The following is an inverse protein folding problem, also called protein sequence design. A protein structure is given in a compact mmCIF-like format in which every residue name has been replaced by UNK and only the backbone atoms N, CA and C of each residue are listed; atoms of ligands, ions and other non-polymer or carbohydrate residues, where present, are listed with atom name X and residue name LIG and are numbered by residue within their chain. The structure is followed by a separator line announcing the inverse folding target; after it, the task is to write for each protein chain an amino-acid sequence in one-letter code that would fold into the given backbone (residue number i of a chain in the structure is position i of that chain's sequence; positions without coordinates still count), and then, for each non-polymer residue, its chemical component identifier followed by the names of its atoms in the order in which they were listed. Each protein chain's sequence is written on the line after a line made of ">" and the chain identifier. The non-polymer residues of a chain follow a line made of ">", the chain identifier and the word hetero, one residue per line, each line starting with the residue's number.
data_IF_100680453229
#
_entry.id   IF_100680453229
#
_cell.length_a   1.000
_cell.length_b   1.000
_cell.length_c   1.000
_cell.angle_alpha   90.00
_cell.angle_beta   90.00
_cell.angle_gamma   90.00
#
_symmetry.space_group_name_H-M   'P 1'
#
loop_
_entity.id
_entity.type
_entity.pdbx_description
1 polymer ?
#
# COMPACT_ATOMS: atom_id res chain seq x y z
N UNK A 1 -19.05 -11.44 -14.45
CA UNK A 1 -19.05 -12.12 -13.17
C UNK A 1 -19.43 -10.60 -11.76
N UNK A 2 -20.33 -10.94 -10.91
CA UNK A 2 -20.06 -10.15 -10.13
C UNK A 2 -18.86 -9.79 -8.91
N UNK A 3 -18.05 -8.59 -8.96
CA UNK A 3 -17.05 -8.65 -8.64
C UNK A 3 -16.84 -8.30 -6.96
N UNK A 4 -16.27 -8.81 -6.63
CA UNK A 4 -15.73 -8.96 -4.65
C UNK A 4 -14.51 -7.89 -4.73
N UNK A 5 -14.16 -7.29 -3.61
CA UNK A 5 -13.22 -6.60 -3.06
C UNK A 5 -12.37 -7.02 -1.53
N UNK A 6 -11.11 -7.30 -1.87
CA UNK A 6 -11.09 -7.49 -0.52
C UNK A 6 -9.53 -6.17 -0.04
N UNK A 7 -9.38 -6.04 0.81
CA UNK A 7 -8.94 -4.54 1.63
C UNK A 7 -7.85 -5.30 2.34
N UNK A 8 -6.54 -5.11 2.15
CA UNK A 8 -5.50 -5.52 2.89
C UNK A 8 -5.20 -4.54 3.67
N UNK A 9 -4.88 -4.31 5.08
CA UNK A 9 -5.06 -3.12 5.71
C UNK A 9 -4.25 -3.28 7.44
N UNK A 10 -4.05 -2.29 7.72
CA UNK A 10 -3.52 -2.37 9.31
C UNK A 10 -4.71 -1.25 10.01
N UNK A 11 -4.61 -1.31 11.13
CA UNK A 11 -5.33 -0.21 12.29
C UNK A 11 -4.71 0.35 13.14
N UNK A 12 -4.75 1.84 13.06
CA UNK A 12 -3.68 2.74 13.92
C UNK A 12 -4.50 2.53 15.11
N UNK A 13 -3.92 1.76 15.49
CA UNK A 13 -3.17 1.26 17.50
C UNK A 13 -2.35 1.27 17.97
N UNK A 14 -2.49 1.53 19.51
CA UNK A 14 -0.76 1.85 20.29
C UNK A 14 -0.63 0.54 20.91
N UNK A 15 -1.63 -0.57 20.47
CA UNK A 15 -1.47 -2.31 21.39
C UNK A 15 -0.73 -2.94 19.77
N UNK A 16 0.22 -3.86 20.66
CA UNK A 16 0.78 -4.60 19.06
C UNK A 16 0.03 -5.31 17.92
N UNK A 17 -1.21 -5.47 18.40
CA UNK A 17 -2.66 -5.84 17.19
C UNK A 17 -2.89 -4.90 16.32
N UNK A 18 -2.62 -3.34 16.76
CA UNK A 18 -2.86 -2.91 15.20
C UNK A 18 -2.13 -2.97 14.25
N UNK A 19 -0.50 -2.97 14.66
CA UNK A 19 -0.06 -2.89 13.54
C UNK A 19 -0.02 -4.81 12.79
N UNK A 20 -0.77 -4.86 12.61
CA UNK A 20 -0.71 -6.43 12.06
C UNK A 20 -1.54 -6.98 10.78
N UNK A 21 -1.59 -8.10 10.22
CA UNK A 21 -2.34 -8.23 8.35
C UNK A 21 -4.29 -7.87 9.40
N UNK A 22 -4.76 -6.78 8.65
CA UNK A 22 -6.00 -7.29 8.49
C UNK A 22 -6.93 -7.45 7.53
N UNK A 23 -7.88 -7.93 7.27
CA UNK A 23 -8.45 -8.10 5.81
C UNK A 23 -9.94 -7.18 6.21
N UNK A 24 -10.51 -6.38 5.09
CA UNK A 24 -11.82 -5.67 5.13
C UNK A 24 -12.34 -6.80 3.71
N UNK A 25 -14.03 -7.03 3.33
CA UNK A 25 -14.79 -7.23 1.68
C UNK A 25 -15.53 -6.65 1.31
N UNK A 26 -15.83 -6.35 0.54
CA UNK A 26 -16.62 -5.54 -0.07
C UNK A 26 -17.38 -6.11 -1.39
N UNK A 27 -18.93 -6.27 -1.68
CA UNK A 27 -18.79 -6.13 -2.96
C UNK A 27 -19.40 -5.34 -3.89
N UNK A 28 -19.11 -3.94 -3.25
CA UNK A 28 -19.17 -3.03 -4.31
C UNK A 28 -18.25 -1.62 -4.21
N UNK A 29 -17.16 -2.21 -3.51
CA UNK A 29 -15.81 -1.15 -2.74
C UNK A 29 -16.32 0.09 -2.49
N UNK A 30 -17.39 0.05 -1.76
CA UNK A 30 -18.22 1.20 -1.54
C UNK A 30 -18.48 0.77 0.10
N UNK A 31 -19.20 0.09 0.66
CA UNK A 31 -19.51 -0.94 1.87
C UNK A 31 -18.92 -2.26 2.25
N UNK A 32 -17.77 -1.85 3.33
CA UNK A 32 -16.93 -3.01 3.78
C UNK A 32 -17.53 -3.35 4.83
N UNK A 33 -16.69 -4.54 5.34
CA UNK A 33 -16.99 -5.48 6.51
C UNK A 33 -15.92 -6.06 6.83
N UNK A 34 -15.81 -6.22 8.25
CA UNK A 34 -15.00 -6.80 8.86
C UNK A 34 -14.66 -7.92 9.05
N UNK A 35 -13.36 -9.15 8.40
CA UNK A 35 -13.20 -10.30 8.76
C UNK A 35 -12.44 -10.39 9.78
N UNK A 36 -12.65 -11.28 10.82
CA UNK A 36 -12.29 -12.05 12.04
C UNK A 36 -12.60 -11.44 12.42
N UNK A 37 -14.12 -10.25 12.60
CA UNK A 37 -14.52 -10.26 13.86
C UNK A 37 -13.99 -9.05 14.01
N UNK A 38 -13.12 -8.39 12.83
CA UNK A 38 -12.26 -6.78 13.22
C UNK A 38 -10.75 -7.18 14.26
N UNK A 39 -10.44 -8.69 14.43
CA UNK A 39 -9.12 -9.20 14.95
C UNK A 39 -8.43 -9.31 13.64
N UNK A 40 -7.04 -9.62 14.19
CA UNK A 40 -6.07 -9.69 13.08
C UNK A 40 -6.13 -10.90 12.47
N UNK A 41 -5.84 -11.31 10.61
CA UNK A 41 -5.70 -12.39 10.17
C UNK A 41 -4.85 -12.81 9.70
N UNK A 42 -3.56 -12.49 9.95
CA UNK A 42 -2.25 -12.53 10.08
C UNK A 42 -1.47 -11.96 10.88
N UNK A 43 -0.27 -12.35 11.50
CA UNK A 43 0.41 -11.99 12.22
C UNK A 43 1.71 -11.77 12.37
N UNK A 44 2.77 -10.67 12.42
CA UNK A 44 4.19 -10.58 11.93
C UNK A 44 4.71 -11.32 13.39
N UNK A 45 5.60 -12.42 13.29
CA UNK A 45 6.48 -13.02 14.48
C UNK A 45 7.92 -12.25 14.28
N UNK A 46 8.92 -12.37 13.05
CA UNK A 46 9.65 -11.68 12.82
C UNK A 46 9.83 -10.34 12.74
N UNK A 47 11.12 -10.24 12.31
CA UNK A 47 11.63 -8.25 12.44
C UNK A 47 11.16 -7.86 13.35
N UNK A 48 10.52 -6.64 13.10
CA UNK A 48 10.32 -5.49 14.28
C UNK A 48 9.12 -5.53 14.78
N UNK A 49 8.10 -6.97 14.12
CA UNK A 49 6.96 -7.92 15.19
C UNK A 49 5.51 -7.18 14.97
N UNK A 50 5.59 -6.17 13.97
CA UNK A 50 4.43 -5.20 13.45
C UNK A 50 4.43 -5.20 11.51
N UNK A 51 3.68 -4.86 11.33
CA UNK A 51 3.60 -4.40 10.02
C UNK A 51 2.53 -3.52 9.30
N UNK A 52 3.32 -2.75 8.02
CA UNK A 52 2.53 -1.19 7.89
C UNK A 52 2.25 -1.79 6.32
N UNK A 53 1.78 -0.65 5.83
CA UNK A 53 1.53 -0.17 4.30
C UNK A 53 1.66 -1.84 3.15
N UNK A 54 0.33 -2.39 3.26
CA UNK A 54 0.06 -3.52 2.48
C UNK A 54 -0.17 -3.24 0.98
N UNK A 55 0.55 -4.27 0.18
CA UNK A 55 0.09 -4.67 -1.13
C UNK A 55 -0.14 -5.81 -0.91
N UNK A 56 -1.17 -6.50 -2.24
CA UNK A 56 -1.83 -7.68 -2.31
C UNK A 56 -1.28 -7.56 -3.75
N UNK A 57 -0.83 -8.76 -4.13
CA UNK A 57 -1.08 -9.13 -5.63
C UNK A 57 -1.50 -11.05 -6.09
N UNK A 58 -1.54 -11.33 -7.47
CA UNK A 58 -2.09 -12.26 -7.66
C UNK A 58 -1.03 -12.65 -8.32
N UNK A 59 -0.13 -13.46 -8.77
CA UNK A 59 0.90 -13.58 -9.35
C UNK A 59 0.44 -14.74 -10.82
N UNK A 60 1.00 -14.00 -11.81
CA UNK A 60 0.34 -14.68 -13.13
C UNK A 60 1.55 -16.19 -13.37
N UNK A 61 2.76 -15.78 -12.62
CA UNK A 61 3.81 -16.73 -12.61
C UNK A 61 3.44 -18.20 -11.87
N UNK A 62 2.88 -17.76 -10.71
CA UNK A 62 3.31 -18.45 -9.20
C UNK A 62 1.86 -19.06 -9.63
N UNK A 63 0.82 -18.49 -9.83
CA UNK A 63 -1.09 -18.74 -9.53
C UNK A 63 -1.09 -18.12 -7.96
N UNK A 64 -0.42 -17.62 -7.55
CA UNK A 64 -0.33 -17.59 -5.79
C UNK A 64 -0.99 -16.05 -5.74
N UNK A 65 -1.60 -15.87 -4.31
CA UNK A 65 -1.64 -14.54 -4.02
C UNK A 65 -0.40 -14.25 -3.18
N UNK A 66 0.39 -12.86 -3.03
CA UNK A 66 1.31 -12.65 -1.91
C UNK A 66 1.09 -10.80 -1.52
N UNK A 67 1.31 -10.52 -0.31
CA UNK A 67 1.09 -9.94 0.52
C UNK A 67 2.54 -9.48 0.75
N UNK A 68 2.58 -7.94 0.70
CA UNK A 68 3.92 -7.68 0.90
C UNK A 68 3.54 -6.69 1.82
N UNK A 69 4.42 -6.17 3.12
CA UNK A 69 4.73 -4.93 3.71
C UNK A 69 5.47 -4.40 4.55
N UNK A 70 5.41 -3.10 4.75
CA UNK A 70 7.07 -3.06 5.83
C UNK A 70 6.59 -3.52 6.81
N UNK A 71 7.98 -3.98 7.36
CA UNK A 71 8.42 -4.79 8.51
C UNK A 71 8.63 -3.42 9.59
N UNK A 72 8.08 -2.92 10.46
CA UNK A 72 7.87 -1.93 11.66
C UNK A 72 6.66 -2.07 12.35
N UNK A 73 7.16 -1.97 13.59
CA UNK A 73 6.68 -1.68 14.92
C UNK A 73 6.55 -0.38 15.54
N UNK A 74 5.19 0.44 15.37
CA UNK A 74 5.77 1.72 16.36
C UNK A 74 5.16 1.21 18.06
N UNK A 75 4.44 -0.25 18.10
CA UNK A 75 3.78 -0.02 19.55
C UNK A 75 4.96 -0.38 19.91
N UNK A 76 5.90 -2.02 19.61
CA UNK A 76 7.19 -2.06 20.30
C UNK A 76 8.43 -1.96 20.07
N UNK A 77 8.77 -1.05 18.43
CA UNK A 77 10.15 -0.12 18.40
C UNK A 77 10.04 1.37 18.67
N UNK A 78 9.12 1.59 18.70
CA UNK A 78 9.00 3.44 18.25
C UNK A 78 9.51 3.91 19.96
N UNK A 79 9.43 3.71 20.73
CA UNK A 79 10.29 4.28 22.22
C UNK A 79 11.26 3.62 22.35
N UNK A 80 11.81 2.57 22.26
CA UNK A 80 12.66 1.43 22.52
C UNK A 80 13.66 1.09 21.78
N UNK A 81 12.97 0.76 20.60
CA UNK A 81 13.97 1.10 19.01
C UNK A 81 14.58 2.28 18.56
N UNK A 82 13.60 2.88 18.48
CA UNK A 82 13.40 4.17 17.44
C UNK A 82 13.46 5.84 18.65
N UNK A 83 13.59 5.52 19.74
CA UNK A 83 14.37 6.83 20.45
C UNK A 83 12.53 7.88 20.06
N UNK A 84 11.81 7.02 19.70
CA UNK A 84 10.63 8.03 19.46
C UNK A 84 10.33 9.12 18.50
N UNK A 85 11.70 8.69 17.28
CA UNK A 85 12.00 9.77 15.95
C UNK A 85 12.16 8.86 14.76
N UNK A 86 11.24 9.41 14.05
CA UNK A 86 10.97 9.40 12.80
C UNK A 86 11.91 8.81 11.84
N UNK A 87 13.41 10.00 12.09
CA UNK A 87 14.41 10.46 11.84
C UNK A 87 15.31 9.14 11.63
N UNK A 88 15.20 8.36 13.27
CA UNK A 88 15.75 7.31 13.23
C UNK A 88 15.27 6.14 12.47
N UNK A 89 14.01 5.90 12.38
CA UNK A 89 13.06 4.20 11.75
C UNK A 89 13.70 5.18 9.93
N UNK A 90 14.11 6.31 9.38
CA UNK A 90 14.35 6.72 8.34
C UNK A 90 15.25 6.38 7.98
N UNK A 91 16.38 6.17 9.29
CA UNK A 91 18.16 6.03 8.99
C UNK A 91 18.40 4.52 8.77
N UNK A 92 17.62 3.92 10.46
CA UNK A 92 17.93 3.10 10.50
C UNK A 92 16.75 2.03 11.01
N UNK A 93 15.90 1.75 10.20
CA UNK A 93 14.74 1.00 10.22
C UNK A 93 15.12 -0.73 9.32
N UNK A 94 14.15 -1.49 10.06
CA UNK A 94 13.90 -2.71 8.80
C UNK A 94 14.40 -2.12 7.44
N UNK A 95 15.66 -3.68 7.07
CA UNK A 95 15.86 -3.28 5.25
C UNK A 95 15.30 -4.62 4.63
N UNK A 96 13.86 -4.98 5.57
CA UNK A 96 13.17 -6.08 5.18
C UNK A 96 11.89 -5.79 4.71
N UNK A 97 10.91 -6.89 3.96
CA UNK A 97 9.73 -6.55 3.65
C UNK A 97 9.00 -8.05 4.11
N UNK A 98 7.69 -7.63 5.32
CA UNK A 98 7.34 -9.32 5.51
C UNK A 98 6.30 -9.25 4.38
N UNK A 99 6.66 -11.14 4.31
CA UNK A 99 5.67 -11.44 2.88
C UNK A 99 4.76 -12.65 3.38
N UNK A 100 4.05 -12.72 2.77
CA UNK A 100 2.83 -14.15 3.13
C UNK A 100 2.52 -14.47 1.58
N UNK A 101 2.24 -15.59 1.16
CA UNK A 101 1.82 -16.49 -0.16
C UNK A 101 0.51 -16.97 0.45
N UNK A 102 -0.47 -17.38 -0.25
CA UNK A 102 -1.69 -17.96 -0.24
C UNK A 102 -2.06 -18.67 -1.59
N UNK A 103 -2.46 -19.58 -2.35
CA UNK A 103 -3.25 -19.95 -2.93
C UNK A 103 -4.71 -19.70 -3.38
N UNK A 104 -5.53 -19.29 -2.25
CA UNK A 104 -7.01 -19.34 -1.96
C UNK A 104 -7.30 -17.92 -1.33
N UNK A 105 -6.60 -17.12 -0.84
CA UNK A 105 -6.83 -16.22 -0.09
C UNK A 105 -7.11 -16.59 1.53
N UNK A 106 -7.15 -17.25 1.98
CA UNK A 106 -7.47 -17.68 3.62
C UNK A 106 -6.69 -18.79 3.93
N UNK A 107 -5.89 -19.68 3.38
CA UNK A 107 -5.08 -20.47 3.54
C UNK A 107 -3.64 -19.89 3.23
N UNK A 108 -3.02 -19.35 4.36
CA UNK A 108 -1.29 -18.45 4.04
C UNK A 108 -0.29 -19.37 4.95
N UNK A 109 0.38 -18.86 4.14
CA UNK A 109 1.79 -19.43 4.73
C UNK A 109 2.60 -18.73 6.21
N UNK A 110 3.56 -19.31 6.79
CA UNK A 110 4.21 -18.76 8.02
C UNK A 110 5.05 -17.01 7.18
N UNK A 111 4.99 -16.22 7.97
CA UNK A 111 5.48 -15.26 7.73
C UNK A 111 6.97 -15.08 7.02
N UNK A 112 7.21 -14.19 5.84
CA UNK A 112 8.91 -14.65 5.42
C UNK A 112 9.31 -12.71 5.31
N UNK A 113 10.62 -12.89 5.56
CA UNK A 113 11.24 -11.48 5.47
C UNK A 113 12.29 -11.74 4.44
N UNK A 114 11.88 -10.85 3.94
CA UNK A 114 12.85 -10.34 2.10
C UNK A 114 13.70 -9.04 2.59
N UNK A 115 15.03 -8.99 2.55
CA UNK A 115 15.48 -8.21 2.00
C UNK A 115 15.97 -7.51 0.60
N UNK A 116 15.80 -6.50 0.87
CA UNK A 116 15.68 -5.64 -0.77
C UNK A 116 16.96 -4.51 -0.37
N UNK A 117 17.76 -4.82 -1.64
CA UNK A 117 18.95 -3.38 -1.58
C UNK A 117 19.86 -3.72 -0.48
N UNK A 118 20.86 -2.88 -0.52
CA UNK A 118 21.93 -3.46 0.09
C UNK A 118 21.88 -2.64 1.76
N UNK A 119 22.69 -2.60 2.09
CA UNK A 119 22.70 -1.80 3.69
C UNK A 119 23.19 0.02 3.46
N UNK A 120 22.90 0.22 2.54
CA UNK A 120 23.07 1.94 2.23
C UNK A 120 21.61 2.70 1.99
N UNK A 121 20.31 1.55 2.07
CA UNK A 121 19.19 2.26 2.75
C UNK A 121 18.91 2.39 3.62
N UNK A 122 18.35 3.80 4.44
CA UNK A 122 17.91 3.78 5.10
C UNK A 122 16.46 3.02 6.26
N UNK A 123 15.18 2.50 5.21
CA UNK A 123 14.18 2.17 5.56
C UNK A 123 13.63 1.60 4.34
N UNK A 124 12.77 0.67 4.36
CA UNK A 124 12.41 0.28 2.97
C UNK A 124 10.61 0.62 3.67
N UNK A 125 9.77 1.02 2.92
CA UNK A 125 8.74 1.71 3.14
C UNK A 125 7.38 1.60 2.63
N UNK A 126 6.04 1.10 2.45
CA UNK A 126 5.37 0.86 1.76
C UNK A 126 5.80 0.39 0.40
N UNK A 127 5.49 -1.01 0.32
CA UNK A 127 6.23 -1.36 -1.14
C UNK A 127 4.33 -1.73 -1.70
N UNK A 128 4.49 -1.23 -2.81
CA UNK A 128 3.74 -1.41 -3.80
C UNK A 128 4.02 -2.33 -5.19
N UNK A 129 3.50 -3.17 -5.80
CA UNK A 129 3.22 -3.81 -6.86
C UNK A 129 2.73 -3.94 -8.54
N UNK A 130 3.48 -3.58 -9.53
CA UNK A 130 2.59 -3.59 -10.96
C UNK A 130 3.23 -4.67 -11.70
N UNK A 131 2.89 -5.06 -12.46
CA UNK A 131 3.18 -5.99 -13.55
C UNK A 131 3.46 -5.51 -14.40
N UNK A 132 4.52 -5.48 -14.81
CA UNK A 132 4.92 -4.53 -16.26
C UNK A 132 4.86 -5.87 -17.49
N UNK A 133 3.76 -5.40 -18.43
CA UNK A 133 3.59 -6.18 -19.48
C UNK A 133 4.37 -6.17 -20.35
N UNK A 134 5.56 -5.54 -20.43
CA UNK A 134 6.48 -5.31 -21.54
C UNK A 134 7.79 -6.32 -21.66
N UNK A 135 8.07 -6.32 -20.22
CA UNK A 135 9.43 -7.04 -19.70
C UNK A 135 8.49 -8.04 -19.15
N UNK A 136 7.67 -8.55 -18.74
CA UNK A 136 6.97 -10.45 -18.23
C UNK A 136 7.51 -9.92 -16.77
N UNK A 137 7.72 -9.15 -15.95
CA UNK A 137 8.32 -9.15 -15.07
C UNK A 137 7.24 -8.30 -13.27
N UNK A 138 7.78 -8.34 -12.82
CA UNK A 138 7.17 -7.35 -11.63
C UNK A 138 7.81 -6.11 -11.17
N UNK A 139 7.22 -4.96 -10.74
CA UNK A 139 8.50 -4.00 -10.42
C UNK A 139 7.19 -4.17 -8.87
N UNK A 140 8.63 -4.24 -8.02
CA UNK A 140 7.98 -4.13 -7.08
C UNK A 140 9.11 -2.60 -6.35
N UNK A 141 8.15 -1.96 -6.09
CA UNK A 141 8.51 -0.44 -5.73
C UNK A 141 7.96 0.14 -4.07
N UNK A 142 8.81 0.94 -3.69
CA UNK A 142 9.09 1.35 -2.25
C UNK A 142 9.32 2.50 -2.47
N UNK A 143 9.27 3.36 -0.89
CA UNK A 143 9.87 4.35 -0.32
C UNK A 143 11.03 4.49 0.53
N UNK A 144 12.20 5.06 0.31
CA UNK A 144 13.54 5.10 1.01
C UNK A 144 14.08 6.23 1.49
N UNK A 145 14.95 6.51 2.53
CA UNK A 145 15.87 7.35 2.70
C UNK A 145 17.57 6.38 2.11
N UNK A 146 18.46 7.05 1.84
CA UNK A 146 19.28 6.75 1.39
C UNK A 146 20.97 7.28 1.42
N UNK A 147 21.92 6.76 1.68
CA UNK A 147 23.23 7.45 2.40
C UNK A 147 23.87 8.26 1.35
N UNK A 148 23.64 8.02 0.01
CA UNK A 148 23.75 8.67 -1.21
C UNK A 148 23.86 10.26 -0.87
N UNK A 149 22.95 10.59 -0.01
CA UNK A 149 21.95 11.59 0.35
C UNK A 149 21.88 12.17 1.96
N UNK A 150 22.75 11.27 2.78
CA UNK A 150 23.27 11.34 3.90
C UNK A 150 21.58 11.22 4.60
N UNK A 151 20.65 10.41 4.14
CA UNK A 151 19.28 9.95 4.65
C UNK A 151 18.36 11.14 4.29
N UNK A 152 19.01 11.90 3.98
CA UNK A 152 17.42 13.61 3.18
C UNK A 152 16.64 12.82 3.00
N UNK A 153 15.67 13.47 1.97
CA UNK A 153 14.11 13.25 0.98
C UNK A 153 14.11 12.03 0.43
N UNK A 154 13.28 11.30 0.45
CA UNK A 154 12.80 10.11 -0.13
C UNK A 154 12.48 10.16 -0.81
N UNK A 155 13.01 9.05 -1.94
CA UNK A 155 12.60 9.15 -3.11
C UNK A 155 11.82 7.56 -3.42
N UNK A 156 11.39 7.23 -4.47
CA UNK A 156 10.77 5.96 -4.89
C UNK A 156 11.42 5.05 -5.52
N UNK A 157 12.07 3.78 -5.06
CA UNK A 157 12.76 3.02 -5.21
C UNK A 157 12.18 2.20 -6.38
N UNK A 158 12.81 1.10 -7.06
CA UNK A 158 11.98 0.10 -7.19
C UNK A 158 13.34 -1.34 -7.57
N UNK A 159 12.49 -2.56 -7.58
CA UNK A 159 13.49 -3.80 -8.33
C UNK A 159 12.77 -4.57 -9.14
N UNK A 160 13.04 -5.57 -9.84
CA UNK A 160 12.19 -5.83 -10.81
C UNK A 160 12.45 -7.55 -10.12
N UNK A 161 11.65 -8.38 -10.26
CA UNK A 161 11.52 -10.07 -9.94
C UNK A 161 10.54 -10.47 -10.88
N UNK A 162 10.53 -12.01 -10.49
CA UNK A 162 9.33 -12.73 -11.64
C UNK A 162 8.98 -14.04 -10.31
N UNK A 163 9.65 -14.19 -9.50
CA UNK A 163 9.52 -15.14 -8.47
C UNK A 163 8.80 -14.59 -7.01
N UNK A 164 8.86 -13.37 -6.88
CA UNK A 164 8.90 -12.73 -5.28
C UNK A 164 9.80 -13.30 -4.37
N UNK A 165 11.15 -14.16 -5.14
CA UNK A 165 12.52 -14.19 -4.03
C UNK A 165 13.72 -13.54 -4.49
N UNK A 166 14.03 -14.20 -5.96
CA UNK A 166 14.85 -12.83 -6.94
C UNK A 166 14.90 -11.26 -7.20
N UNK A 167 15.37 -10.64 -6.65
CA UNK A 167 15.29 -9.33 -6.89
C UNK A 167 16.25 -8.47 -8.14
N UNK A 168 15.75 -7.70 -8.93
CA UNK A 168 16.74 -7.03 -9.62
C UNK A 168 17.87 -5.93 -8.28
N UNK A 169 19.13 -5.11 -8.67
CA UNK A 169 19.47 -4.45 -8.09
C UNK A 169 18.51 -3.04 -7.99
N UNK A 170 18.33 -2.10 -7.24
CA UNK A 170 17.18 -1.16 -6.77
C UNK A 170 17.96 -0.02 -8.13
N UNK A 171 16.99 0.39 -7.85
CA UNK A 171 17.39 1.61 -8.98
C UNK A 171 16.11 2.50 -8.37
N UNK A 172 15.65 4.18 -8.81
CA UNK A 172 15.21 5.34 -8.89
C UNK A 172 14.13 5.15 -9.71
N UNK A 173 12.84 4.70 -9.34
CA UNK A 173 11.63 5.21 -9.75
C UNK A 173 11.26 6.63 -10.27
N UNK A 174 11.09 7.30 -9.25
CA UNK A 174 10.27 8.52 -9.08
C UNK A 174 11.18 9.48 -7.77
N UNK A 175 11.41 10.66 -8.16
CA UNK A 175 11.82 11.67 -7.63
C UNK A 175 11.96 13.06 -7.69
N UNK A 176 11.31 14.14 -6.74
CA UNK A 176 11.57 15.44 -7.03
C UNK A 176 12.88 16.59 -6.91
N UNK A 177 13.13 17.08 -7.41
CA UNK A 177 14.45 17.85 -6.66
C UNK A 177 14.22 18.54 -5.71
N UNK A 178 13.21 19.18 -5.33
CA UNK A 178 13.04 19.85 -4.22
C UNK A 178 11.88 19.50 -3.08
N UNK A 179 11.58 18.19 -2.91
CA UNK A 179 11.34 17.32 -1.47
C UNK A 179 11.26 16.11 -1.37
N UNK A 180 11.00 15.36 -0.88
CA UNK A 180 10.62 14.26 -1.04
C UNK A 180 9.49 13.45 -1.41
N UNK A 181 9.50 12.06 -1.27
CA UNK A 181 8.21 11.79 -2.08
C UNK A 181 8.22 10.27 -1.49
N UNK A 182 6.60 9.58 -0.78
CA UNK A 182 6.30 8.38 -0.22
C UNK A 182 4.79 7.94 -0.67
N UNK A 183 4.96 6.70 -0.24
CA UNK A 183 3.32 6.20 -0.92
C UNK A 183 3.47 5.85 -2.31
N UNK A 184 4.09 4.96 -3.20
CA UNK A 184 3.81 5.09 -4.04
C UNK A 184 2.83 4.21 -4.77
N UNK A 185 2.03 4.57 -5.78
CA UNK A 185 0.38 3.20 -6.15
C UNK A 185 0.91 3.09 -7.37
N UNK A 186 0.87 1.95 -8.52
CA UNK A 186 1.03 2.19 -9.64
C UNK A 186 -0.24 1.21 -9.78
N UNK A 187 -0.93 1.81 -10.95
CA UNK A 187 -2.18 1.26 -11.55
C UNK A 187 -1.87 1.03 -13.20
N UNK A 188 -2.46 0.41 -14.04
CA UNK A 188 -2.73 0.59 -15.54
C UNK A 188 -3.73 0.89 -16.13
N UNK A 189 -4.18 1.57 -17.15
CA UNK A 189 -5.51 2.10 -17.48
C UNK A 189 -5.34 2.21 -19.13
N UNK A 190 -5.11 1.07 -20.11
CA UNK A 190 -5.49 1.29 -21.46
C UNK A 190 -3.97 1.01 -21.82
N UNK A 191 -2.79 0.42 -21.48
CA UNK A 191 -1.49 0.69 -21.75
C UNK A 191 -0.87 1.88 -20.96
N UNK A 192 -1.50 2.73 -20.03
CA UNK A 192 -0.97 3.96 -19.64
C UNK A 192 -0.85 3.37 -17.82
N UNK A 193 0.17 3.77 -17.41
CA UNK A 193 0.40 3.71 -15.95
C UNK A 193 0.29 5.01 -15.43
N UNK A 194 -0.38 4.76 -14.29
CA UNK A 194 -0.64 5.87 -13.57
C UNK A 194 0.14 5.90 -12.13
N UNK A 195 1.01 6.93 -11.91
CA UNK A 195 1.50 6.47 -10.51
C UNK A 195 1.04 7.72 -9.64
N UNK A 196 0.60 7.27 -8.41
CA UNK A 196 0.28 7.99 -7.27
C UNK A 196 1.54 8.56 -6.06
N UNK A 197 1.87 9.33 -5.92
CA UNK A 197 2.65 9.72 -4.71
C UNK A 197 2.18 10.41 -3.79
N UNK A 198 2.77 10.32 -2.39
CA UNK A 198 2.70 11.05 -1.75
C UNK A 198 3.70 12.16 -1.66
N UNK A 199 3.23 13.52 -1.69
CA UNK A 199 4.74 14.91 -2.12
C UNK A 199 4.97 15.51 -0.78
N UNK A 200 6.05 15.53 -0.26
CA UNK A 200 6.07 16.09 1.46
C UNK A 200 6.01 17.46 0.80
N UNK A 201 6.30 18.21 0.11
CA UNK A 201 6.00 19.82 -0.43
C UNK A 201 5.64 20.08 -1.91
N UNK A 202 5.29 21.23 -2.07
CA UNK A 202 5.43 21.96 -3.04
C UNK A 202 4.81 21.47 -4.63
N UNK A 203 3.36 20.66 -4.27
CA UNK A 203 2.77 20.68 -3.08
C UNK A 203 2.74 19.72 -1.97
N UNK A 204 1.98 19.99 -0.60
CA UNK A 204 2.49 19.13 0.34
C UNK A 204 1.11 17.97 0.06
N UNK A 205 1.04 17.02 -0.69
CA UNK A 205 -0.61 16.96 -1.77
C UNK A 205 -0.19 15.14 -2.33
N UNK A 206 -1.12 13.97 -1.99
CA UNK A 206 -1.02 13.23 -3.12
C UNK A 206 -1.11 13.88 -4.50
N UNK A 207 -0.21 13.69 -5.13
CA UNK A 207 0.02 13.94 -6.67
C UNK A 207 0.09 12.71 -7.74
N UNK A 208 -0.37 12.76 -8.92
CA UNK A 208 -0.87 11.60 -10.30
C UNK A 208 0.53 12.24 -11.10
N UNK A 209 1.19 10.57 -11.30
CA UNK A 209 1.72 10.90 -13.14
C UNK A 209 1.16 10.19 -13.61
N UNK A 210 2.03 10.18 -15.20
CA UNK A 210 1.71 8.84 -16.16
C UNK A 210 2.59 8.52 -16.75
N UNK A 211 3.34 7.68 -17.28
CA UNK A 211 4.03 7.03 -17.92
C UNK A 211 3.26 6.06 -19.17
N UNK A 212 3.91 5.80 -20.16
CA UNK A 212 4.11 4.40 -21.34
C UNK A 212 4.14 3.38 -20.83
N UNK A 213 5.09 3.61 -19.68
CA UNK A 213 6.37 2.53 -19.50
C UNK A 213 5.69 2.51 -17.69
N UNK A 214 6.02 1.10 -17.30
CA UNK A 214 5.79 0.47 -15.53
C UNK A 214 6.85 1.28 -14.88
N UNK A 215 8.23 1.23 -15.59
CA UNK A 215 9.14 1.85 -14.94
C UNK A 215 9.40 3.40 -14.85
N UNK A 216 8.72 3.95 -15.76
CA UNK A 216 9.12 5.33 -15.92
C UNK A 216 9.84 5.87 -17.41
N UNK A 217 9.81 7.04 -17.74
CA UNK A 217 9.63 8.02 -17.05
C UNK A 217 8.39 8.53 -16.94
N UNK A 218 8.34 9.09 -15.42
CA UNK A 218 6.62 9.45 -15.32
C UNK A 218 6.69 11.21 -15.29
N UNK A 219 5.19 11.37 -15.83
CA UNK A 219 5.30 12.75 -16.24
C UNK A 219 3.70 13.41 -15.07
N UNK A 220 3.79 14.64 -14.45
CA UNK A 220 2.72 15.20 -13.42
C UNK A 220 1.58 15.54 -14.70
N UNK A 221 0.80 15.00 -13.77
CA UNK A 221 -1.25 15.20 -14.26
C UNK A 221 -1.80 16.44 -14.00
N UNK A 222 -1.56 18.02 -14.21
CA UNK A 222 -2.27 19.51 -13.82
C UNK A 222 -3.25 19.19 -13.53
N UNK A 223 -3.95 18.02 -13.87
CA UNK A 223 -5.64 17.62 -13.90
C UNK A 223 -6.30 17.20 -13.00
N UNK A 224 -5.00 16.45 -12.22
CA UNK A 224 -5.17 15.85 -10.89
C UNK A 224 -5.37 16.86 -9.75
N UNK A 225 -4.38 17.80 -10.14
CA UNK A 225 -4.26 18.81 -9.08
C UNK A 225 -4.82 19.52 -8.98
N UNK A 226 -5.40 19.77 -9.53
CA UNK A 226 -6.79 20.61 -9.86
C UNK A 226 -7.70 20.05 -9.33
N UNK A 227 -8.34 19.40 -9.89
CA UNK A 227 -9.44 18.13 -8.82
C UNK A 227 -9.08 17.94 -7.62
N UNK A 228 -7.69 18.01 -6.60
CA UNK A 228 -7.65 17.92 -5.62
C UNK A 228 -7.17 18.70 -5.21
N UNK A 229 -7.75 19.68 -5.70
CA UNK A 229 -7.33 21.60 -5.17
C UNK A 229 -7.74 21.60 -3.61
N UNK A 230 -9.27 21.18 -3.15
CA UNK A 230 -10.00 21.61 -1.77
C UNK A 230 -9.31 20.59 -1.27
N UNK A 231 -9.29 19.89 -1.50
CA UNK A 231 -8.09 18.95 -0.61
C UNK A 231 -7.31 19.20 0.23
N UNK A 232 -7.45 19.58 1.73
CA UNK A 232 -6.34 20.00 2.79
C UNK A 232 -5.19 19.72 2.54
N UNK A 233 -4.05 19.86 2.48
CA UNK A 233 -2.90 19.97 2.48
C UNK A 233 -2.30 19.18 3.36
N UNK A 234 -0.83 18.22 3.59
CA UNK A 234 -0.55 17.48 4.34
C UNK A 234 -1.35 16.74 5.32
N UNK A 235 -2.72 16.49 5.08
CA UNK A 235 -3.13 15.48 6.03
C UNK A 235 -3.57 14.48 5.58
N UNK A 236 -3.08 13.83 4.22
CA UNK A 236 -3.63 12.74 3.40
C UNK A 236 -2.08 12.09 2.82
N UNK A 237 -2.44 10.43 2.74
CA UNK A 237 -1.40 9.61 2.62
C UNK A 237 -1.42 8.29 1.82
N UNK A 238 -0.90 7.46 1.58
CA UNK A 238 -1.19 6.24 0.98
C UNK A 238 -2.42 6.32 0.29
N UNK A 239 -2.02 7.02 -0.89
CA UNK A 239 -2.92 6.42 -1.90
C UNK A 239 -3.18 4.89 -2.40
N UNK A 240 -4.56 4.14 -2.66
CA UNK A 240 -4.97 2.76 -3.20
C UNK A 240 -5.71 3.14 -4.30
N UNK A 241 -5.70 2.56 -5.44
CA UNK A 241 -7.32 2.65 -6.02
C UNK A 241 -7.71 1.34 -6.47
N UNK A 242 -8.60 1.78 -6.89
CA UNK A 242 -9.20 0.27 -7.60
C UNK A 242 -10.50 0.41 -8.93
N UNK A 243 -10.53 -0.31 -9.92
CA UNK A 243 -11.54 -0.18 -10.94
C UNK A 243 -12.88 -0.58 -10.27
N UNK A 244 -13.85 -0.01 -10.40
CA UNK A 244 -15.31 -0.81 -9.97
C UNK A 244 -15.83 -0.95 -11.14
N UNK A 245 -16.95 -1.80 -10.65
CA UNK A 245 -17.39 -3.36 -11.84
C UNK A 245 -18.37 -2.50 -12.99
N UNK A 246 -18.32 -0.86 -12.51
CA UNK A 246 -19.39 -0.26 -13.85
C UNK A 246 -17.99 0.53 -14.30
N UNK A 247 -16.68 0.37 -14.42
CA UNK A 247 -15.09 0.77 -15.34
C UNK A 247 -15.16 1.90 -14.35
N UNK A 248 -15.50 2.80 -13.36
CA UNK A 248 -14.97 3.66 -12.95
C UNK A 248 -13.93 3.69 -11.81
N UNK A 249 -13.32 4.63 -11.45
CA UNK A 249 -12.24 4.23 -10.45
C UNK A 249 -12.42 5.24 -9.06
N UNK A 250 -12.06 3.93 -8.17
CA UNK A 250 -12.17 4.83 -6.71
C UNK A 250 -10.83 4.59 -6.05
N UNK A 251 -10.48 5.99 -6.09
CA UNK A 251 -9.12 5.96 -5.11
C UNK A 251 -9.54 6.50 -3.37
N UNK A 252 -8.61 5.48 -2.60
CA UNK A 252 -8.69 6.02 -1.37
C UNK A 252 -7.56 6.81 -0.70
N UNK A 253 -7.67 7.89 0.13
CA UNK A 253 -6.36 8.65 0.07
C UNK A 253 -6.49 8.47 2.07
N UNK A 254 -5.56 7.80 2.76
CA UNK A 254 -5.62 8.24 4.51
C UNK A 254 -5.37 9.36 4.91
N UNK A 255 -6.42 9.28 5.62
CA UNK A 255 -6.80 10.46 6.05
C UNK A 255 -6.14 10.33 7.62
N UNK A 256 -4.97 11.03 7.92
CA UNK A 256 -4.42 11.42 9.87
C UNK A 256 -4.55 12.86 10.21
N UNK A 257 -5.17 13.62 9.66
CA UNK A 257 -5.34 14.79 10.35
C UNK A 257 -5.81 15.33 11.59
N UNK A 258 -6.27 13.71 12.33
CA UNK A 258 -7.13 13.88 13.29
C UNK A 258 -6.58 12.85 14.30
N UNK A 259 -6.23 12.84 16.08
CA UNK A 259 -6.00 11.47 16.32
C UNK A 259 -7.04 10.49 16.46
N UNK A 260 -6.75 9.30 16.42
CA UNK A 260 -7.77 8.48 16.95
C UNK A 260 -9.07 7.94 15.73
N UNK A 261 -9.89 7.74 16.24
CA UNK A 261 -11.27 6.93 15.45
C UNK A 261 -11.87 7.97 14.36
N UNK A 262 -11.40 9.46 13.87
CA UNK A 262 -11.37 10.29 12.89
C UNK A 262 -10.46 9.87 11.93
N UNK A 263 -9.46 9.13 11.96
CA UNK A 263 -8.62 9.04 10.85
C UNK A 263 -9.21 7.51 10.08
N UNK A 264 -9.12 7.85 8.67
CA UNK A 264 -8.76 6.38 7.89
C UNK A 264 -9.10 6.94 6.46
N UNK A 265 -9.51 6.06 5.39
CA UNK A 265 -9.23 6.44 4.02
C UNK A 265 -10.65 7.15 4.08
N UNK A 266 -10.45 8.34 3.18
CA UNK A 266 -11.64 8.47 2.21
C UNK A 266 -11.47 8.63 0.90
N UNK A 267 -12.67 7.96 0.11
CA UNK A 267 -12.97 8.09 -1.60
C UNK A 267 -13.30 8.83 -1.82
N UNK A 268 -12.57 8.52 -3.27
CA UNK A 268 -12.73 9.94 -4.19
C UNK A 268 -13.19 9.12 -5.26
N UNK A 269 -14.01 9.26 -6.26
CA UNK A 269 -14.22 8.45 -7.79
C UNK A 269 -14.14 9.47 -9.28
N UNK A 270 -13.55 8.95 -9.76
CA UNK A 270 -13.24 9.11 -11.38
C UNK A 270 -13.90 8.25 -12.30
N UNK A 271 -14.20 9.31 -13.56
CA UNK A 271 -14.72 7.79 -14.74
C UNK A 271 -13.49 7.11 -15.52
N UNK A 272 -12.04 7.83 -15.28
CA UNK A 272 -10.76 6.78 -15.50
C UNK A 272 -9.43 7.92 -15.10
N UNK A 273 -8.48 6.79 -15.22
CA UNK A 273 -7.41 7.30 -14.60
C UNK A 273 -6.96 8.94 -15.57
N UNK A 274 -6.76 8.12 -16.82
CA UNK A 274 -6.91 9.35 -17.68
C UNK A 274 -7.31 10.85 -17.52
N UNK A 275 -8.43 10.95 -17.00
CA UNK A 275 -8.93 12.07 -16.12
C UNK A 275 -8.22 13.09 -15.80
N UNK A 276 -7.68 12.40 -14.35
CA UNK A 276 -7.28 12.66 -13.25
C UNK A 276 -8.05 13.37 -13.04
N UNK A 277 -9.42 13.15 -12.81
CA UNK A 277 -10.73 13.97 -12.48
C UNK A 277 -11.47 13.11 -11.23
N UNK A 278 -10.61 13.46 -10.04
CA UNK A 278 -10.90 12.59 -8.65
C UNK A 278 -12.05 13.15 -7.84
N UNK A 279 -13.72 12.76 -7.77
CA UNK A 279 -14.24 13.70 -7.22
C UNK A 279 -14.62 12.62 -5.50
N UNK A 280 -14.34 13.20 -4.58
CA UNK A 280 -14.31 13.09 -3.63
C UNK A 280 -15.99 12.83 -3.01
N UNK A 281 -16.21 11.25 -2.43
CA UNK A 281 -17.70 10.59 -2.02
C UNK A 281 -17.74 9.81 -1.03
N UNK A 282 -17.17 10.15 0.00
CA UNK A 282 -17.36 9.69 1.28
C UNK A 282 -18.62 9.33 1.76
N UNK A 283 -19.38 10.66 1.83
CA UNK A 283 -20.70 10.25 2.03
C UNK A 283 -21.45 8.70 1.64
N UNK A 284 -21.01 8.56 1.05
CA UNK A 284 -21.44 7.01 0.07
C UNK A 284 -20.64 5.56 0.55
N UNK A 285 -19.74 6.04 1.67
CA UNK A 285 -18.82 4.88 1.93
C UNK A 285 -19.21 4.93 3.15
N UNK A 286 -19.14 2.65 3.86
CA UNK A 286 -19.00 2.72 5.15
C UNK A 286 -17.72 1.66 5.17
N UNK A 287 -17.26 1.96 6.82
CA UNK A 287 -16.10 1.45 6.76
C UNK A 287 -16.32 0.88 8.23
N UNK A 288 -16.16 -0.39 9.07
CA UNK A 288 -16.40 -0.76 10.21
C UNK A 288 -15.61 -0.49 11.21
N UNK A 289 -14.44 0.44 10.44
CA UNK A 289 -13.14 0.83 11.59
C UNK A 289 -12.99 2.02 10.75
N UNK A 290 -11.42 2.59 11.02
CA UNK A 290 -10.66 3.48 10.19
C UNK A 290 -9.46 2.42 9.75
N UNK A 291 -9.50 2.14 8.65
CA UNK A 291 -9.20 1.33 7.76
C UNK A 291 -7.48 2.17 7.95
N UNK A 292 -6.08 1.79 7.46
CA UNK A 292 -5.21 2.58 7.17
C UNK A 292 -4.17 1.84 6.20
N UNK A 293 -3.33 2.46 5.73
CA UNK A 293 -2.07 2.13 4.41
C UNK A 293 -2.42 0.39 4.07
N UNK A 294 -2.98 0.50 2.98
CA UNK A 294 -3.25 -0.78 2.55
C UNK A 294 -3.62 -0.72 1.19
N UNK A 295 -3.99 -1.71 0.49
CA UNK A 295 -3.84 -1.97 -0.98
C UNK A 295 -5.20 -2.58 -1.04
N UNK A 296 -6.63 -2.83 -2.32
CA UNK A 296 -7.42 -3.56 -2.61
C UNK A 296 -7.24 -4.09 -3.77
N UNK A 297 -7.50 -5.59 -3.88
CA UNK A 297 -7.95 -6.68 -4.76
C UNK A 297 -9.34 -6.98 -5.11
N UNK A 298 -9.32 -7.04 -6.31
CA UNK A 298 -10.82 -7.34 -7.03
C UNK A 298 -10.72 -8.53 -6.79
N UNK A 299 -11.19 -9.74 -6.17
CA UNK A 299 -11.62 -10.53 -5.90
C UNK A 299 -13.16 -11.45 -6.41
N UNK A 300 -13.48 -12.51 -6.64
CA UNK A 300 -14.63 -13.53 -6.76
C UNK A 300 -15.41 -13.57 -5.65
N UNK A 301 -16.24 -13.44 -5.68
CA UNK A 301 -17.96 -14.40 -5.06
C UNK A 301 -17.13 -15.33 -4.29
N UNK A 302 -16.84 -16.64 -5.08
CA UNK A 302 -16.02 -17.45 -3.99
C UNK A 302 -14.93 -17.25 -3.18
N UNK A 303 -14.20 -16.29 -3.47
CA UNK A 303 -12.70 -15.99 -2.96
C UNK A 303 -13.48 -15.13 -1.56
N UNK A 304 -14.67 -14.22 -1.77
CA UNK A 304 -15.32 -13.12 -0.93
C UNK A 304 -15.93 -14.45 0.05
N UNK A 305 -16.51 -15.08 -0.42
CA UNK A 305 -17.67 -16.47 0.66
C UNK A 305 -15.88 -17.10 0.92
N UNK A 306 -15.17 -17.28 1.22
CA UNK A 306 -14.39 -18.57 1.27
C UNK A 306 -13.32 -17.59 2.72
N UNK A 307 -13.34 -16.22 2.12
CA UNK A 307 -12.70 -15.00 3.25
C UNK A 307 -13.80 -14.78 4.22
N UNK A 308 -14.70 -14.43 4.08
CA UNK A 308 -15.76 -14.70 5.29
C UNK A 308 -16.11 -15.66 5.92
N UNK A 309 -16.25 -16.84 5.72
CA UNK A 309 -16.53 -17.90 6.61
C UNK A 309 -15.02 -18.82 6.90
N UNK A 310 -14.09 -18.48 6.85
CA UNK A 310 -12.96 -19.32 6.95
C UNK A 310 -13.00 -18.81 8.63
N UNK A 311 -12.24 -19.69 9.28
CA UNK A 311 -12.15 -19.32 10.68
C UNK A 311 -10.81 -19.72 10.97
N UNK A 312 -10.41 -18.39 11.19
CA UNK A 312 -9.16 -17.59 11.66
C UNK A 312 -8.35 -17.90 12.96
N UNK A 313 -9.19 -18.97 13.54
CA UNK A 313 -8.24 -18.77 14.99
C UNK A 313 -6.85 -19.30 14.96
N UNK A 314 -6.80 -20.13 14.29
CA UNK A 314 -5.48 -21.07 13.77
C UNK A 314 -4.40 -20.14 13.67
N UNK A 315 -4.53 -18.57 12.95
CA UNK A 315 -3.29 -18.01 12.62
C UNK A 315 -3.48 -16.95 13.53
N UNK A 316 -3.99 -16.99 14.51
CA UNK A 316 -4.00 -15.89 15.54
C UNK A 316 -2.88 -16.16 16.72
N UNK A 317 -2.42 -14.98 17.28
CA UNK A 317 -1.41 -15.15 18.43
C UNK A 317 -1.11 -16.51 19.49
N UNK A 318 -0.13 -17.50 19.46
CA UNK A 318 0.13 -18.43 19.90
C UNK A 318 0.68 -18.29 21.68
#
# INVERSE_FOLDING_TARGET
>A
MAQAYLFVHFREKTTPDGEQVYFGISRDGFHWEAVNDGAPVLWAYYGDKGVRDFTITHSIETGKYYIFATDLSLSYGMRNQYHNSWDEIGRNGSKYFSVWESEDLANWSDQRLVKIGDDDFGCLWAPDLIYDKENGEYVLHWSSSHAANDYGPKKIYYSTTKDFVHFSAPQVLYEKEDSGVIDSAIYEENGVYYLFVKSESNPAKIILLRSDHAAGPYVRMESFDESMKDVESGLYEAPTAVQLDDSRWCLFLDYYGVPGAGQGYVPFVADSLASGKFVRSDASFSFPYGYKHGTILPITEEDYERIKNHDWSDHGYR
#
